data_IF_116471104178
#
_entry.id   IF_116471104178
#
_cell.length_a   1.000
_cell.length_b   1.000
_cell.length_c   1.000
_cell.angle_alpha   90.00
_cell.angle_beta   90.00
_cell.angle_gamma   90.00
#
_symmetry.space_group_name_H-M   'P 1'
#
loop_
_entity.id
_entity.type
_entity.pdbx_description
1 polymer ?
#
# COMPACT_ATOMS: atom_id res chain seq x y z
N UNK A 1 15.60 -19.81 0.33
CA UNK A 1 14.78 -18.86 0.74
C UNK A 1 15.84 -18.08 2.03
N UNK A 2 16.88 -18.13 2.72
CA UNK A 2 17.81 -17.57 3.72
C UNK A 2 18.32 -16.21 3.24
N UNK A 3 18.43 -16.28 1.94
CA UNK A 3 19.03 -15.02 1.13
C UNK A 3 17.55 -13.99 1.13
N UNK A 4 16.53 -13.76 1.12
CA UNK A 4 15.50 -12.94 1.30
C UNK A 4 15.48 -11.93 2.22
N UNK A 5 15.47 -12.99 3.57
CA UNK A 5 15.56 -12.52 5.16
C UNK A 5 16.38 -11.66 5.56
N UNK A 6 17.75 -12.34 4.87
CA UNK A 6 19.60 -11.68 5.13
C UNK A 6 19.19 -9.75 4.23
N UNK A 7 18.78 -10.20 2.70
CA UNK A 7 18.72 -9.15 2.27
C UNK A 7 17.76 -7.63 2.93
N UNK A 8 16.45 -8.12 3.24
CA UNK A 8 15.62 -7.26 4.33
C UNK A 8 16.32 -6.48 5.40
N UNK A 9 17.11 -6.81 6.10
CA UNK A 9 17.52 -7.04 7.39
C UNK A 9 19.25 -6.19 6.75
N UNK A 10 19.96 -6.44 5.74
CA UNK A 10 21.20 -5.24 4.91
C UNK A 10 20.24 -4.45 4.93
N UNK A 11 19.15 -4.14 4.08
CA UNK A 11 18.38 -3.44 3.46
C UNK A 11 17.83 -2.09 5.30
N UNK A 12 17.52 -2.66 6.15
CA UNK A 12 17.14 -2.35 7.26
C UNK A 12 17.96 -1.51 7.92
N UNK A 13 19.77 -1.75 7.77
CA UNK A 13 20.67 -1.87 7.94
C UNK A 13 21.10 -0.46 7.15
N UNK A 14 20.74 -0.41 5.88
CA UNK A 14 20.89 0.98 4.83
C UNK A 14 20.64 2.09 4.76
N UNK A 15 19.02 1.42 5.49
CA UNK A 15 17.76 2.68 5.28
C UNK A 15 18.24 3.67 6.63
N UNK A 16 18.91 2.88 7.93
CA UNK A 16 18.71 3.12 9.14
C UNK A 16 20.17 4.43 9.18
N UNK A 17 21.00 3.91 7.82
CA UNK A 17 22.07 4.81 7.16
C UNK A 17 21.62 6.10 6.63
N UNK A 18 20.72 5.46 5.49
CA UNK A 18 20.49 6.84 4.39
C UNK A 18 19.19 8.06 5.13
N UNK A 19 18.53 7.22 6.74
CA UNK A 19 18.10 8.49 7.64
C UNK A 19 18.96 9.15 8.51
N UNK A 20 19.83 8.48 9.00
CA UNK A 20 21.02 9.70 9.36
C UNK A 20 21.76 10.81 8.97
N UNK A 21 21.46 10.43 7.35
CA UNK A 21 22.32 11.43 6.77
C UNK A 21 21.82 11.85 5.49
N UNK A 22 19.99 12.10 6.03
CA UNK A 22 19.08 12.80 5.33
C UNK A 22 18.76 12.85 3.60
N UNK A 23 19.30 11.14 3.02
CA UNK A 23 19.93 11.55 2.03
C UNK A 23 18.07 10.60 1.46
N UNK A 24 17.12 10.01 2.15
CA UNK A 24 15.91 9.38 2.03
C UNK A 24 14.82 10.17 2.21
N UNK A 25 14.23 10.78 1.74
CA UNK A 25 13.14 11.37 2.21
C UNK A 25 11.52 10.67 1.08
N UNK A 26 11.12 9.58 1.82
CA UNK A 26 9.64 8.79 0.94
C UNK A 26 8.60 9.34 1.17
N UNK A 27 8.41 10.89 1.86
CA UNK A 27 7.33 11.75 2.40
C UNK A 27 6.36 12.33 1.18
N UNK A 28 7.23 12.47 0.38
CA UNK A 28 6.35 12.85 -0.63
C UNK A 28 5.91 12.19 -2.06
N UNK A 29 6.28 10.71 -2.19
CA UNK A 29 5.85 10.02 -2.75
C UNK A 29 4.85 9.06 -1.83
N UNK A 30 4.39 9.08 -0.04
CA UNK A 30 4.00 8.87 0.58
C UNK A 30 2.81 9.50 0.49
N UNK A 31 2.53 10.54 0.59
CA UNK A 31 1.52 11.78 0.26
C UNK A 31 0.76 11.19 -0.69
N UNK A 32 1.28 11.21 -1.96
CA UNK A 32 1.65 10.85 -3.55
C UNK A 32 0.28 9.46 -3.48
N UNK A 33 0.81 8.52 -2.56
CA UNK A 33 0.47 7.38 -2.81
C UNK A 33 -1.34 7.18 -2.25
N UNK A 34 -1.38 7.88 -1.34
CA UNK A 34 -2.84 8.55 -0.84
C UNK A 34 -3.33 9.46 -1.73
N UNK A 35 -2.77 10.00 -1.99
CA UNK A 35 -3.51 11.00 -3.51
C UNK A 35 -4.32 9.88 -4.30
N UNK A 36 -3.18 8.73 -4.72
CA UNK A 36 -3.84 7.51 -5.50
C UNK A 36 -4.80 6.99 -5.19
N UNK A 37 -4.75 6.47 -3.41
CA UNK A 37 -6.16 6.31 -2.75
C UNK A 37 -7.23 6.75 -3.31
N UNK A 38 -7.16 8.12 -2.84
CA UNK A 38 -8.37 8.89 -2.90
C UNK A 38 -8.83 8.49 -4.47
N UNK A 39 -8.03 8.76 -5.65
CA UNK A 39 -8.40 9.12 -6.63
C UNK A 39 -8.96 7.67 -7.10
N UNK A 40 -8.66 6.42 -7.00
CA UNK A 40 -9.41 5.86 -7.08
C UNK A 40 -11.00 5.27 -6.13
N UNK A 41 -10.72 5.60 -5.84
CA UNK A 41 -12.04 6.00 -4.60
C UNK A 41 -13.12 6.99 -5.12
N UNK A 42 -12.59 8.06 -5.73
CA UNK A 42 -13.58 8.93 -6.71
C UNK A 42 -13.61 8.07 -7.97
N UNK A 43 -13.09 7.29 -8.73
CA UNK A 43 -13.53 6.53 -9.63
C UNK A 43 -14.73 5.64 -9.81
N UNK A 44 -14.58 5.07 -8.34
CA UNK A 44 -15.70 4.25 -8.21
C UNK A 44 -16.90 5.07 -7.21
N UNK A 45 -16.98 6.10 -7.16
CA UNK A 45 -18.01 7.31 -6.74
C UNK A 45 -18.30 7.52 -8.10
N UNK A 46 -17.74 7.76 -9.16
CA UNK A 46 -18.63 8.53 -10.54
C UNK A 46 -19.03 7.16 -10.82
N UNK A 47 -18.29 6.38 -10.99
CA UNK A 47 -18.99 4.98 -11.54
C UNK A 47 -20.19 5.03 -11.36
N UNK A 48 -20.48 4.65 -9.13
CA UNK A 48 -21.83 4.56 -9.21
C UNK A 48 -22.50 5.46 -9.11
N UNK A 49 -22.52 6.57 -9.41
CA UNK A 49 -23.41 7.62 -9.52
C UNK A 49 -24.10 7.66 -10.97
N UNK A 50 -22.92 7.88 -11.94
CA UNK A 50 -23.39 7.45 -13.79
C UNK A 50 -24.78 6.41 -13.50
N UNK A 51 -24.14 5.10 -12.95
CA UNK A 51 -24.83 3.98 -12.94
C UNK A 51 -26.34 4.03 -12.09
N UNK A 52 -26.58 5.09 -10.77
CA UNK A 52 -27.68 5.19 -10.33
C UNK A 52 -28.74 6.37 -10.83
N UNK A 53 -27.61 7.57 -11.51
CA UNK A 53 -28.54 8.26 -12.02
C UNK A 53 -28.80 8.52 -13.85
N UNK A 54 -28.55 7.80 -14.10
CA UNK A 54 -28.27 7.40 -15.95
C UNK A 54 -27.63 8.57 -16.43
N UNK A 55 -27.05 9.20 -15.81
CA UNK A 55 -26.14 10.91 -16.12
C UNK A 55 -24.69 10.30 -16.79
N UNK A 56 -24.47 10.31 -18.29
CA UNK A 56 -23.71 9.62 -18.72
C UNK A 56 -22.11 10.73 -18.39
N UNK A 57 -22.10 11.99 -18.26
CA UNK A 57 -21.08 12.62 -17.51
C UNK A 57 -20.52 12.78 -16.38
N UNK A 58 -20.79 11.87 -15.50
CA UNK A 58 -19.88 11.30 -14.60
C UNK A 58 -19.06 10.27 -15.21
N UNK A 59 -19.61 9.57 -16.19
CA UNK A 59 -18.36 8.28 -16.86
C UNK A 59 -17.23 9.86 -17.50
N UNK A 60 -17.34 10.92 -17.92
CA UNK A 60 -16.31 11.42 -18.54
C UNK A 60 -15.66 12.46 -17.31
N UNK A 61 -16.29 12.21 -15.66
CA UNK A 61 -15.49 12.94 -14.64
C UNK A 61 -14.15 11.97 -14.61
N UNK A 62 -15.28 10.31 -14.21
CA UNK A 62 -14.40 9.45 -14.12
C UNK A 62 -13.13 9.53 -14.39
N UNK A 63 -13.16 9.24 -16.34
CA UNK A 63 -12.15 9.09 -16.99
C UNK A 63 -11.35 10.36 -16.77
N UNK A 64 -11.77 11.50 -16.77
CA UNK A 64 -10.98 12.54 -15.97
C UNK A 64 -10.13 11.94 -14.85
N UNK A 65 -10.29 11.58 -13.91
CA UNK A 65 -9.97 10.94 -12.25
C UNK A 65 -8.85 9.91 -12.95
N UNK A 66 -9.29 9.11 -13.90
CA UNK A 66 -8.74 8.12 -14.24
C UNK A 66 -7.46 8.47 -14.51
N UNK A 67 -7.22 9.35 -15.36
CA UNK A 67 -5.76 10.01 -16.14
C UNK A 67 -5.07 10.24 -14.95
N UNK A 68 -5.65 11.31 -13.99
CA UNK A 68 -4.54 11.58 -12.75
C UNK A 68 -4.45 11.01 -11.90
N UNK A 69 -4.60 9.91 -12.00
CA UNK A 69 -4.73 8.97 -11.36
C UNK A 69 -3.22 7.97 -11.40
N UNK A 70 -3.33 7.62 -13.06
CA UNK A 70 -2.61 7.35 -14.01
C UNK A 70 -1.07 7.98 -13.37
N UNK A 71 -0.87 8.85 -14.02
CA UNK A 71 0.09 9.98 -14.23
C UNK A 71 0.85 9.98 -12.64
N UNK A 72 -0.15 10.21 -11.58
CA UNK A 72 0.31 9.66 -10.14
C UNK A 72 1.03 8.86 -9.97
N UNK A 73 0.09 7.60 -10.15
CA UNK A 73 0.84 6.50 -9.63
C UNK A 73 1.98 5.80 -10.77
N UNK A 74 2.24 6.56 -11.83
CA UNK A 74 3.42 6.30 -12.63
C UNK A 74 5.05 7.44 -12.06
N UNK A 75 4.44 8.17 -11.40
CA UNK A 75 5.53 8.86 -10.53
C UNK A 75 6.14 8.41 -9.59
N UNK A 76 5.55 6.99 -8.90
CA UNK A 76 5.41 6.41 -7.94
C UNK A 76 6.33 4.97 -8.52
N UNK A 77 5.76 4.50 -9.50
CA UNK A 77 5.99 3.33 -9.93
C UNK A 77 7.06 3.62 -11.07
N UNK A 78 8.42 3.31 -11.40
CA UNK A 78 8.93 3.39 -12.04
C UNK A 78 9.76 2.52 -13.01
N UNK A 79 8.96 1.11 -13.01
CA UNK A 79 9.26 -0.02 -13.55
C UNK A 79 8.00 -0.71 -13.88
N UNK A 80 7.83 -0.77 -15.55
CA UNK A 80 6.50 -1.15 -16.26
C UNK A 80 7.01 -3.04 -16.34
N UNK A 81 6.90 -3.70 -15.41
CA UNK A 81 6.84 -4.82 -15.36
C UNK A 81 5.30 -4.79 -15.15
N UNK A 82 4.27 -4.88 -16.59
CA UNK A 82 2.81 -4.95 -16.02
C UNK A 82 1.97 -5.19 -15.06
N UNK A 83 2.32 -6.18 -13.97
CA UNK A 83 1.71 -6.87 -13.44
C UNK A 83 2.03 -6.19 -12.15
N UNK A 84 2.93 -5.33 -11.52
CA UNK A 84 3.34 -4.98 -10.85
C UNK A 84 2.26 -3.01 -10.68
N UNK A 85 2.57 -2.81 -12.15
CA UNK A 85 1.36 -1.59 -11.81
C UNK A 85 -0.09 -1.97 -11.13
N UNK A 86 -0.46 -2.75 -11.94
CA UNK A 86 -1.98 -3.21 -11.44
C UNK A 86 -2.07 -3.84 -9.81
N UNK A 87 -1.06 -4.59 -9.68
CA UNK A 87 -0.72 -5.20 -8.16
C UNK A 87 -1.02 -3.57 -7.04
N UNK A 88 -0.01 -3.17 -7.43
CA UNK A 88 -0.10 -1.67 -6.55
C UNK A 88 -0.96 -0.73 -6.42
N UNK A 89 -2.03 -0.64 -8.12
CA UNK A 89 -2.80 0.07 -7.78
C UNK A 89 -3.91 -0.59 -6.70
N UNK A 90 -4.14 -2.30 -6.68
CA UNK A 90 -5.45 -2.96 -6.20
C UNK A 90 -4.61 -3.48 -4.94
N UNK A 91 -3.42 -2.90 -4.20
CA UNK A 91 -3.06 -2.99 -2.62
C UNK A 91 -3.46 -1.57 -2.26
N UNK A 92 -3.23 -0.36 -2.91
CA UNK A 92 -4.06 0.76 -2.33
C UNK A 92 -5.28 0.82 -2.15
N UNK A 93 -6.30 0.26 -3.59
CA UNK A 93 -7.39 0.21 -3.00
C UNK A 93 -7.75 -0.64 -2.31
N UNK A 94 -7.31 -1.92 -1.74
CA UNK A 94 -8.07 -2.68 -0.97
C UNK A 94 -7.37 -1.89 0.78
N UNK A 95 -6.15 -1.56 1.24
CA UNK A 95 -6.23 -0.76 1.85
C UNK A 95 -7.09 0.09 2.45
N UNK A 96 -7.05 0.98 1.56
CA UNK A 96 -8.41 1.97 1.62
C UNK A 96 -9.66 1.61 2.12
N UNK A 97 -9.89 0.83 1.59
CA UNK A 97 -11.29 -0.24 1.84
C UNK A 97 -11.21 -0.76 3.19
N UNK A 98 -10.39 -1.45 3.64
CA UNK A 98 -9.80 -1.79 5.00
C UNK A 98 -9.67 -0.55 5.96
N UNK A 99 -9.57 0.27 5.55
CA UNK A 99 -9.34 1.39 6.14
C UNK A 99 -10.90 2.20 6.87
N UNK A 100 -11.25 2.25 5.56
CA UNK A 100 -12.90 2.64 6.25
C UNK A 100 -13.57 1.77 6.53
N UNK A 101 -13.84 0.26 6.39
CA UNK A 101 -14.85 -0.44 7.71
C UNK A 101 -14.16 -0.66 8.66
N UNK A 102 -12.81 -0.87 8.84
CA UNK A 102 -12.32 -0.81 10.38
C UNK A 102 -13.24 0.61 10.92
N UNK A 103 -12.58 1.88 10.02
CA UNK A 103 -13.47 3.19 11.39
C UNK A 103 -14.93 3.04 11.23
N UNK A 104 -16.01 2.08 10.62
CA UNK A 104 -17.24 2.57 10.81
C UNK A 104 -17.43 0.98 12.21
N UNK A 105 -16.24 -0.31 12.08
CA UNK A 105 -16.15 -1.00 12.96
C UNK A 105 -16.16 -0.27 14.55
N UNK A 106 -14.74 0.86 14.45
CA UNK A 106 -14.66 1.63 15.29
C UNK A 106 -15.69 2.46 16.28
N UNK A 107 -16.19 3.26 14.65
CA UNK A 107 -17.69 3.83 14.97
C UNK A 107 -19.21 2.95 15.82
N UNK A 108 -18.83 2.01 15.75
CA UNK A 108 -19.97 0.75 16.21
C UNK A 108 -19.62 0.40 17.40
N UNK A 109 -18.38 1.06 18.33
CA UNK A 109 -17.77 0.33 19.64
C UNK A 109 -16.73 -0.94 19.65
N UNK A 110 -16.53 -1.64 18.34
CA UNK A 110 -16.24 -2.74 17.96
C UNK A 110 -14.96 -2.91 17.76
N UNK A 111 -13.74 -2.71 18.98
CA UNK A 111 -12.44 -2.01 18.64
C UNK A 111 -11.40 -3.26 18.18
N UNK A 112 -11.99 -4.47 18.90
CA UNK A 112 -11.01 -5.98 18.51
C UNK A 112 -11.13 -5.86 16.62
N UNK A 113 -12.66 -5.89 16.44
CA UNK A 113 -12.47 -6.14 14.86
C UNK A 113 -11.59 -5.19 14.19
N UNK A 114 -11.88 -3.79 14.54
CA UNK A 114 -11.07 -2.41 13.90
C UNK A 114 -10.07 -2.59 13.69
N UNK A 115 -9.38 -3.02 15.07
CA UNK A 115 -7.39 -2.73 15.10
C UNK A 115 -7.31 -4.22 13.72
N UNK A 116 -7.94 -5.28 13.84
CA UNK A 116 -7.92 -6.79 13.03
C UNK A 116 -7.41 -5.87 11.48
N UNK A 117 -9.26 -5.01 11.15
CA UNK A 117 -8.86 -4.27 9.85
C UNK A 117 -7.85 -3.07 9.51
N UNK A 118 -7.44 -2.39 10.21
CA UNK A 118 -6.50 -1.32 10.65
C UNK A 118 -4.86 -1.85 10.73
N UNK A 119 -5.06 -3.27 11.04
CA UNK A 119 -3.63 -4.04 11.08
C UNK A 119 -3.69 -4.74 9.37
N UNK A 120 -4.47 -5.27 8.81
CA UNK A 120 -4.18 -6.24 7.41
C UNK A 120 -4.19 -4.51 6.48
N UNK A 121 -4.81 -3.36 6.56
CA UNK A 121 -4.63 -2.54 5.86
C UNK A 121 -3.04 -2.05 5.88
N UNK A 122 -2.38 -2.12 7.13
CA UNK A 122 -1.07 -1.49 7.31
C UNK A 122 -0.43 -3.02 6.65
N UNK A 123 -0.50 -3.89 6.34
CA UNK A 123 -0.29 -4.97 6.09
C UNK A 123 -0.02 -5.07 4.30
N UNK A 124 -1.22 -4.34 3.70
CA UNK A 124 -1.43 -4.10 2.31
C UNK A 124 -0.62 -2.90 1.95
N UNK A 125 -0.50 -1.97 2.29
CA UNK A 125 0.43 -0.76 2.36
C UNK A 125 1.97 -1.13 2.09
N UNK A 126 2.19 -1.82 3.31
CA UNK A 126 3.72 -2.27 3.35
C UNK A 126 4.25 -3.38 2.30
N UNK A 127 2.98 -3.84 2.02
CA UNK A 127 2.90 -4.82 0.80
C UNK A 127 3.52 -3.57 -0.57
N UNK A 128 2.54 -2.94 -0.70
CA UNK A 128 2.76 -1.67 -1.55
C UNK A 128 4.44 -1.65 -1.47
N UNK A 129 5.04 -0.73 -0.88
CA UNK A 129 6.17 -0.29 -0.55
C UNK A 129 7.53 -1.56 -1.04
N UNK A 130 7.16 -2.42 -0.24
CA UNK A 130 7.93 -3.63 -0.10
C UNK A 130 8.50 -4.15 -2.13
N UNK A 131 7.03 -3.57 -2.84
CA UNK A 131 7.53 -4.08 -4.02
C UNK A 131 7.73 -2.88 -4.55
N UNK A 132 7.51 -1.85 -4.48
CA UNK A 132 7.86 -0.47 -5.58
C UNK A 132 9.50 -0.17 -4.83
N UNK A 133 9.85 -0.42 -3.72
CA UNK A 133 11.28 -0.45 -3.22
C UNK A 133 11.96 -1.56 -3.50
N UNK A 134 11.40 -2.68 -4.40
CA UNK A 134 12.05 -3.99 -5.20
C UNK A 134 12.57 -4.74 -3.83
N UNK A 135 11.93 -5.23 -2.62
CA UNK A 135 12.35 -5.85 -1.85
C UNK A 135 11.71 -7.05 -1.53
N UNK A 136 10.75 -7.31 -2.33
CA UNK A 136 9.98 -8.98 -3.12
C UNK A 136 9.90 -8.44 -4.67
N UNK A 137 10.73 -9.48 -4.98
CA UNK A 137 10.31 -9.66 -6.48
C UNK A 137 9.31 -10.96 -6.42
N UNK A 138 8.63 -10.00 -7.58
CA UNK A 138 7.11 -11.00 -7.81
C UNK A 138 7.26 -11.89 -8.95
N UNK A 139 8.18 -11.86 -9.99
CA UNK A 139 8.29 -12.63 -10.89
C UNK A 139 8.66 -13.93 -10.50
N UNK A 140 9.43 -13.87 -8.80
CA UNK A 140 10.30 -15.20 -8.31
C UNK A 140 9.18 -16.10 -7.44
N UNK A 141 8.05 -15.41 -7.33
CA UNK A 141 6.97 -16.04 -6.16
C UNK A 141 6.69 -17.81 -6.28
N UNK A 142 7.50 -18.18 -6.17
CA UNK A 142 7.46 -20.01 -6.13
C UNK A 142 7.01 -19.93 -4.71
N UNK A 143 5.61 -19.84 -4.73
CA UNK A 143 4.38 -20.29 -3.68
C UNK A 143 4.91 -19.60 -2.04
N UNK A 144 4.75 -18.71 -1.75
CA UNK A 144 5.01 -18.18 -0.19
C UNK A 144 4.16 -19.04 0.49
N UNK A 145 5.36 -19.41 1.37
CA UNK A 145 4.78 -20.76 2.93
C UNK A 145 3.63 -20.10 3.96
N UNK A 146 2.79 -21.16 3.66
CA UNK A 146 1.34 -20.89 4.83
C UNK A 146 1.98 -20.34 5.72
N UNK A 147 3.08 -20.45 6.84
CA UNK A 147 3.77 -20.35 7.78
C UNK A 147 4.60 -18.40 7.66
N UNK A 148 4.49 -18.30 6.22
CA UNK A 148 5.27 -16.75 6.41
C UNK A 148 4.11 -15.93 6.15
N UNK A 149 2.55 -16.08 5.91
CA UNK A 149 2.03 -15.15 5.66
C UNK A 149 0.25 -15.18 6.90
N UNK A 150 1.36 -15.42 8.15
CA UNK A 150 -0.10 -15.79 9.52
C UNK A 150 0.03 -14.48 9.62
N UNK A 151 -1.66 -13.65 8.98
CA UNK A 151 -2.05 -12.54 9.41
C UNK A 151 -3.00 -12.74 10.85
N UNK A 152 -2.86 -13.83 11.35
CA UNK A 152 -3.60 -13.88 12.93
C UNK A 152 -2.08 -14.33 14.19
N UNK A 153 -0.82 -13.99 13.59
CA UNK A 153 0.18 -14.37 14.40
C UNK A 153 0.91 -12.60 15.40
N UNK A 154 0.52 -12.99 16.53
CA UNK A 154 0.73 -11.24 17.31
C UNK A 154 2.12 -11.16 17.28
N UNK A 155 3.33 -12.61 16.92
CA UNK A 155 4.71 -11.95 16.94
C UNK A 155 5.38 -11.43 15.48
N UNK A 156 4.19 -11.49 14.33
CA UNK A 156 4.34 -11.15 12.86
C UNK A 156 5.95 -10.71 12.57
N UNK A 157 6.86 -12.37 13.09
CA UNK A 157 8.26 -12.47 12.34
C UNK A 157 8.42 -13.29 10.66
N UNK A 158 7.38 -13.03 10.39
CA UNK A 158 7.25 -12.89 8.95
C UNK A 158 7.84 -12.29 8.07
N UNK A 159 7.72 -12.45 6.22
CA UNK A 159 7.70 -10.77 5.81
C UNK A 159 7.01 -9.83 5.97
N UNK A 160 5.99 -9.58 5.95
CA UNK A 160 4.86 -9.04 6.84
C UNK A 160 6.00 -8.02 7.35
N UNK A 161 5.76 -8.86 8.73
CA UNK A 161 6.09 -7.70 10.12
C UNK A 161 7.97 -6.77 9.61
N UNK A 162 8.42 -7.26 8.95
CA UNK A 162 9.54 -7.30 8.35
C UNK A 162 9.33 -5.37 7.30
N UNK A 163 8.35 -5.51 6.34
CA UNK A 163 8.25 -4.86 5.61
C UNK A 163 7.13 -3.95 6.37
N UNK A 164 6.55 -4.07 7.64
CA UNK A 164 5.90 -3.67 7.81
C UNK A 164 7.31 -2.30 8.90
N UNK A 165 8.38 -2.82 9.53
CA UNK A 165 8.75 -2.21 10.33
C UNK A 165 9.69 -0.94 9.20
N UNK A 166 10.36 -1.63 8.08
CA UNK A 166 10.82 -1.10 7.14
C UNK A 166 9.97 0.41 6.42
N UNK A 167 8.95 -0.16 5.88
CA UNK A 167 7.71 0.89 6.22
C UNK A 167 7.79 2.21 7.61
N UNK A 168 7.07 1.50 8.75
CA UNK A 168 7.18 2.29 9.92
C UNK A 168 8.78 3.07 10.24
N UNK A 169 9.84 2.42 9.28
CA UNK A 169 10.90 3.27 9.40
C UNK A 169 10.93 4.49 8.33
N UNK A 170 10.76 3.85 7.42
CA UNK A 170 10.90 5.15 5.76
C UNK A 170 9.52 5.78 6.02
N UNK A 171 8.48 5.75 6.36
CA UNK A 171 7.35 6.52 6.09
C UNK A 171 7.54 7.24 7.75
N UNK A 172 8.53 8.11 8.10
CA UNK A 172 8.63 8.85 9.56
C UNK A 172 8.10 10.03 9.21
N UNK A 173 6.73 10.91 8.62
CA UNK A 173 6.21 11.72 7.72
C UNK A 173 6.51 13.26 9.24
N UNK A 174 6.85 12.63 10.61
CA UNK A 174 7.04 13.78 11.58
C UNK A 174 8.78 14.26 11.46
N UNK A 175 9.19 14.14 10.24
CA UNK A 175 10.80 15.44 10.24
C UNK A 175 10.44 16.05 9.04
N UNK A 176 9.24 16.65 8.43
CA UNK A 176 8.89 17.97 7.99
C UNK A 176 9.53 19.11 9.23
#
# INVERSE_FOLDING_TARGET
MTNQLTQIDELLTKIDKLKKEHQLDLSADEDLSIAVMNLVSLEEHFFFTGAKTGKSEYYDLLNTVRQMRKELLGKIIKEYEGEIWCVSKHLLAACMRLIEVGTKKLGENNKKEAEVLFSNAYDLYSLFWGINLKLINIGDVKKIDDQQLNIYDDNKKGILGKLGEIVKKIIDCCKE
#
